data_IF_984084001720
#
_entry.id   IF_984084001720
#
_cell.length_a   1.000
_cell.length_b   1.000
_cell.length_c   1.000
_cell.angle_alpha   90.00
_cell.angle_beta   90.00
_cell.angle_gamma   90.00
#
_symmetry.space_group_name_H-M   'P 1'
#
loop_
_entity.id
_entity.type
_entity.pdbx_description
1 polymer ?
#
# COMPACT_ATOMS: atom_id res chain seq x y z
N UNK A 1 31.41 -39.55 -2.93
CA UNK A 1 30.72 -38.78 -2.97
C UNK A 1 31.10 -37.56 -2.04
N UNK A 2 31.53 -36.47 -1.75
CA UNK A 2 31.00 -35.81 -0.47
C UNK A 2 30.37 -34.79 -0.29
N UNK A 3 29.01 -35.50 0.11
CA UNK A 3 27.65 -34.33 0.91
C UNK A 3 27.82 -33.33 1.02
N UNK A 4 27.42 -32.11 1.01
CA UNK A 4 27.54 -30.66 0.71
C UNK A 4 26.16 -29.98 1.96
N UNK A 5 26.29 -29.01 2.67
CA UNK A 5 24.92 -28.69 3.20
C UNK A 5 24.34 -28.24 2.39
N UNK A 6 22.88 -28.93 2.66
CA UNK A 6 21.82 -28.35 1.57
C UNK A 6 20.80 -26.86 1.49
N UNK A 7 21.06 -26.00 3.06
CA UNK A 7 20.39 -25.19 3.45
C UNK A 7 21.13 -24.35 4.86
N UNK A 8 21.18 -22.95 4.43
CA UNK A 8 22.07 -22.10 5.81
C UNK A 8 21.36 -20.97 5.45
N UNK A 9 20.75 -20.26 6.72
CA UNK A 9 21.02 -18.80 7.08
C UNK A 9 21.73 -17.89 7.49
N UNK A 10 22.43 -18.31 7.72
CA UNK A 10 23.90 -17.57 8.14
C UNK A 10 23.87 -16.05 7.80
N UNK A 11 24.08 -16.15 6.66
CA UNK A 11 24.21 -14.40 6.38
C UNK A 11 22.83 -13.63 6.05
N UNK A 12 21.85 -13.80 5.96
CA UNK A 12 20.68 -13.40 5.27
C UNK A 12 20.10 -12.42 6.20
N UNK A 13 20.44 -12.38 7.52
CA UNK A 13 20.31 -11.32 8.60
C UNK A 13 21.28 -10.46 8.31
N UNK A 14 22.25 -10.56 7.96
CA UNK A 14 23.48 -9.08 7.23
C UNK A 14 23.42 -8.57 6.57
N UNK A 15 22.60 -9.19 5.12
CA UNK A 15 22.49 -8.96 4.08
C UNK A 15 21.15 -7.82 4.57
N UNK A 16 20.03 -8.38 5.09
CA UNK A 16 19.10 -7.55 5.07
C UNK A 16 19.57 -6.04 5.82
N UNK A 17 19.93 -6.41 7.03
CA UNK A 17 20.22 -5.00 7.69
C UNK A 17 21.75 -4.36 6.90
N UNK A 18 22.37 -4.88 5.66
CA UNK A 18 23.74 -3.82 4.82
C UNK A 18 22.37 -2.72 4.35
N UNK A 19 21.61 -2.78 3.89
CA UNK A 19 20.70 -1.32 3.09
C UNK A 19 19.44 -1.58 4.50
N UNK A 20 18.93 -2.31 5.36
CA UNK A 20 18.42 -1.64 6.51
C UNK A 20 17.29 -2.16 6.11
N UNK A 21 16.37 -3.00 7.20
CA UNK A 21 14.92 -3.49 7.19
C UNK A 21 13.92 -2.10 7.38
N UNK A 22 13.78 -1.25 5.86
CA UNK A 22 12.82 -0.26 6.29
C UNK A 22 11.43 -0.51 6.72
N UNK A 23 10.82 0.33 7.23
CA UNK A 23 8.67 0.10 7.43
C UNK A 23 8.92 1.03 6.60
N UNK A 24 7.00 0.18 5.93
CA UNK A 24 6.82 1.15 5.17
C UNK A 24 5.80 2.48 5.77
N UNK A 25 6.30 3.18 4.85
CA UNK A 25 6.01 4.80 4.99
C UNK A 25 4.31 4.56 5.32
N UNK A 26 4.36 5.61 6.40
CA UNK A 26 2.80 5.80 6.82
C UNK A 26 1.78 7.04 5.70
N UNK A 27 1.24 7.23 5.55
CA UNK A 27 0.63 7.98 4.54
C UNK A 27 -0.75 8.31 5.23
N UNK A 28 -0.88 9.74 5.07
CA UNK A 28 -2.79 10.51 5.73
C UNK A 28 -3.73 9.43 5.44
N UNK A 29 -3.77 9.29 4.17
CA UNK A 29 -4.86 8.20 3.78
C UNK A 29 -4.03 7.48 3.18
N UNK A 30 -4.83 6.15 3.26
CA UNK A 30 -4.58 4.90 2.83
C UNK A 30 -5.02 4.75 1.34
N UNK A 31 -4.46 3.69 0.40
CA UNK A 31 -5.43 3.44 -0.45
C UNK A 31 -6.15 2.62 -0.43
N UNK A 32 -7.49 3.07 -1.69
CA UNK A 32 -8.63 1.91 -1.47
C UNK A 32 -8.45 0.98 -2.02
N UNK A 33 -7.08 0.30 -2.55
CA UNK A 33 -7.29 -0.49 -3.49
C UNK A 33 -7.60 -1.79 -2.67
N UNK A 34 -8.44 -2.70 -3.14
CA UNK A 34 -8.70 -4.35 -2.73
C UNK A 34 -10.26 -3.79 -1.28
N UNK A 35 -10.73 -2.73 -1.29
CA UNK A 35 -11.95 -2.51 -0.94
C UNK A 35 -12.56 -2.88 -1.41
N UNK A 36 -13.95 -3.69 -0.98
CA UNK A 36 -15.42 -4.42 -1.48
C UNK A 36 -16.02 -3.07 -2.77
N UNK A 37 -16.41 -3.69 -3.77
CA UNK A 37 -16.93 -2.71 -4.52
C UNK A 37 -18.05 -2.20 -4.16
N UNK A 38 -18.83 -2.75 -2.94
CA UNK A 38 -19.73 -2.00 -2.05
C UNK A 38 -19.49 -0.85 -1.70
N UNK A 39 -18.37 -1.12 -0.75
CA UNK A 39 -17.31 0.37 -0.14
C UNK A 39 -16.88 1.44 -0.77
N UNK A 40 -16.45 0.87 -2.16
CA UNK A 40 -15.87 1.35 -2.58
C UNK A 40 -16.61 2.43 -3.87
N UNK A 41 -17.76 2.05 -3.93
CA UNK A 41 -18.60 3.19 -5.17
C UNK A 41 -19.36 4.35 -4.41
N UNK A 42 -19.46 4.20 -2.75
CA UNK A 42 -20.14 5.05 -2.47
C UNK A 42 -18.94 6.31 -2.26
N UNK A 43 -18.24 6.02 -1.76
CA UNK A 43 -16.91 6.84 -1.84
C UNK A 43 -17.00 8.35 -3.65
N UNK A 44 -16.60 7.78 -4.15
CA UNK A 44 -17.30 8.16 -5.76
C UNK A 44 -18.52 8.67 -5.75
N UNK A 45 -19.81 8.05 -5.21
CA UNK A 45 -20.89 8.18 -5.46
C UNK A 45 -20.97 10.09 -4.77
N UNK A 46 -20.49 10.10 -3.10
CA UNK A 46 -20.80 10.71 -2.47
C UNK A 46 -19.68 12.99 -2.80
N UNK A 47 -18.46 11.86 -3.15
CA UNK A 47 -17.44 13.05 -4.12
C UNK A 47 -17.99 13.53 -5.31
N UNK A 48 -18.71 12.70 -5.96
CA UNK A 48 -19.21 13.31 -7.37
C UNK A 48 -19.57 14.34 -7.14
N UNK A 49 -21.15 14.63 -6.03
CA UNK A 49 -21.92 15.21 -5.67
C UNK A 49 -21.70 16.74 -5.44
N UNK A 50 -20.57 16.61 -4.43
CA UNK A 50 -19.57 17.70 -4.06
C UNK A 50 -19.51 18.63 -5.22
N UNK A 51 -18.47 18.20 -5.88
CA UNK A 51 -17.42 18.65 -6.73
C UNK A 51 -18.39 19.74 -7.79
N UNK A 52 -19.62 18.92 -8.21
CA UNK A 52 -20.76 19.76 -9.15
C UNK A 52 -21.18 20.65 -8.24
N UNK A 53 -22.09 20.80 -6.74
CA UNK A 53 -22.21 21.60 -6.48
C UNK A 53 -21.47 22.91 -6.32
N UNK A 54 -20.11 22.88 -6.26
CA UNK A 54 -19.45 23.77 -6.31
C UNK A 54 -19.16 24.32 -7.62
N UNK A 55 -19.32 23.74 -8.59
CA UNK A 55 -19.15 24.43 -9.98
C UNK A 55 -20.43 25.10 -10.10
N UNK A 56 -21.15 24.91 -9.59
CA UNK A 56 -22.73 25.98 -9.89
C UNK A 56 -22.80 26.71 -9.05
N UNK A 57 -22.33 26.96 -7.99
CA UNK A 57 -22.47 28.38 -7.20
C UNK A 57 -21.56 29.61 -7.52
N UNK A 58 -20.33 29.23 -8.31
CA UNK A 58 -19.40 30.27 -8.86
C UNK A 58 -19.63 30.39 -10.84
N UNK A 59 -21.13 30.18 -11.09
CA UNK A 59 -21.23 30.54 -12.01
C UNK A 59 -22.51 31.53 -12.47
#
# INVERSE_FOLDING_TARGET
>A
MAKSKNHTTHNQSRKWHRNGIKKPRSQRYESLKGVSALNHMEVPFLGRCTVKAFHVVFL
#
